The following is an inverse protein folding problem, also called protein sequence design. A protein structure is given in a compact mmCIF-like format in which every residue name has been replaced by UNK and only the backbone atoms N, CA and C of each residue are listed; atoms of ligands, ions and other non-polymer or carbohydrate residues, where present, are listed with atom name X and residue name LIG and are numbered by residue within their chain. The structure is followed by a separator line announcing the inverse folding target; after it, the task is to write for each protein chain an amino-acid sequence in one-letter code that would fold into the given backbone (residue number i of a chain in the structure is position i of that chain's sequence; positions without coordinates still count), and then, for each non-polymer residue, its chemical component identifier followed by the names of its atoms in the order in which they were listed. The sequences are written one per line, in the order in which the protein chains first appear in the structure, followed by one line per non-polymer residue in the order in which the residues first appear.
data_IF_959247897204
#
_entry.id   IF_959247897204
#
_cell.length_a   1.000
_cell.length_b   1.000
_cell.length_c   1.000
_cell.angle_alpha   90.00
_cell.angle_beta   90.00
_cell.angle_gamma   90.00
#
_symmetry.space_group_name_H-M   'P 1'
#
loop_
_entity.id
_entity.type
_entity.pdbx_description
1 polymer ?
#
# COMPACT_ATOMS: atom_id res chain seq x y z
N UNK A 1 5.55 -7.54 -24.78
CA UNK A 1 5.53 -6.33 -23.94
C UNK A 1 5.50 -7.14 -22.46
N UNK A 2 6.30 -6.70 -21.44
CA UNK A 2 6.36 -7.14 -20.25
C UNK A 2 5.40 -6.09 -19.68
N UNK A 3 4.10 -6.12 -18.70
CA UNK A 3 3.70 -4.52 -18.36
C UNK A 3 4.47 -4.10 -16.80
N UNK A 4 4.71 -2.65 -17.21
CA UNK A 4 5.20 -2.11 -16.00
C UNK A 4 4.88 -2.47 -14.75
N UNK A 5 5.25 -2.83 -13.81
CA UNK A 5 4.36 -2.88 -12.84
C UNK A 5 4.94 -1.69 -11.60
N UNK A 6 3.68 -0.77 -11.27
CA UNK A 6 3.62 0.45 -10.36
C UNK A 6 3.84 -0.40 -9.22
N UNK A 7 4.66 0.81 -8.41
CA UNK A 7 4.61 0.72 -6.61
C UNK A 7 3.82 2.12 -6.65
N UNK A 8 3.20 1.52 -5.01
CA UNK A 8 1.59 2.12 -4.49
C UNK A 8 2.27 2.40 -2.51
N UNK A 9 2.72 3.29 -2.41
CA UNK A 9 2.32 3.69 -0.64
C UNK A 9 0.87 3.21 -0.22
N UNK A 10 0.83 2.71 0.89
CA UNK A 10 0.06 2.27 1.50
C UNK A 10 -0.45 3.38 2.56
N UNK A 11 -1.49 3.71 3.07
CA UNK A 11 -1.55 4.94 3.85
C UNK A 11 -1.27 4.72 5.24
N UNK A 12 -0.79 5.67 5.97
CA UNK A 12 -0.36 4.94 7.58
C UNK A 12 -1.46 5.08 7.96
N UNK A 13 -1.61 4.11 9.02
CA UNK A 13 -2.41 3.53 9.94
C UNK A 13 -3.51 2.78 8.98
N UNK A 14 -3.22 2.23 7.49
CA UNK A 14 -4.25 1.30 7.42
C UNK A 14 -3.87 -0.24 8.11
N UNK A 15 -5.01 -0.60 8.16
CA UNK A 15 -5.02 -2.17 9.44
C UNK A 15 -4.94 -3.31 8.55
N UNK A 16 -4.30 -4.22 8.55
CA UNK A 16 -3.90 -5.30 7.55
C UNK A 16 -4.72 -5.88 7.10
N UNK A 17 -6.06 -6.36 7.77
CA UNK A 17 -7.41 -6.51 6.89
C UNK A 17 -8.10 -5.59 6.14
N UNK A 18 -7.81 -4.54 5.79
CA UNK A 18 -8.51 -3.73 4.52
C UNK A 18 -7.03 -4.13 3.73
N UNK A 19 -5.58 -4.01 3.74
CA UNK A 19 -4.53 -4.41 2.99
C UNK A 19 -4.66 -5.69 2.17
N UNK A 20 -5.23 -6.85 3.02
CA UNK A 20 -5.07 -8.35 2.66
C UNK A 20 -6.54 -8.20 1.85
N UNK A 21 -7.78 -7.49 2.08
CA UNK A 21 -8.55 -7.51 1.23
C UNK A 21 -8.27 -6.70 -0.01
N UNK A 22 -8.23 -5.97 -0.05
CA UNK A 22 -7.50 -5.14 -1.69
C UNK A 22 -6.86 -5.84 -2.12
N UNK A 23 -5.59 -6.65 -1.77
CA UNK A 23 -4.74 -7.51 -2.22
C UNK A 23 -5.41 -8.52 -3.26
N UNK A 24 -5.83 -9.26 -2.29
CA UNK A 24 -7.08 -10.30 -2.65
C UNK A 24 -8.35 -9.87 -3.71
N UNK A 25 -9.03 -8.37 -3.45
CA UNK A 25 -9.62 -8.21 -4.85
C UNK A 25 -9.59 -7.57 -5.91
N UNK A 26 -8.15 -6.80 -6.31
CA UNK A 26 -8.12 -6.35 -7.09
C UNK A 26 -6.19 -6.90 -7.81
N UNK A 27 -6.17 -7.87 -7.36
CA UNK A 27 -5.01 -8.94 -7.75
C UNK A 27 -4.00 -8.01 -7.82
N UNK A 28 -3.02 -7.50 -6.74
CA UNK A 28 -2.46 -6.82 -6.70
C UNK A 28 -1.56 -7.19 -5.73
N UNK A 29 0.04 -7.09 -5.62
CA UNK A 29 0.99 -7.60 -4.26
C UNK A 29 1.07 -6.46 -3.22
N UNK A 30 1.24 -6.89 -2.07
CA UNK A 30 2.02 -6.56 -0.87
C UNK A 30 3.45 -6.49 -0.94
N UNK A 31 4.21 -5.99 -1.02
CA UNK A 31 5.95 -5.60 -1.16
C UNK A 31 6.60 -5.08 -0.23
N UNK A 32 7.42 -4.70 -0.12
CA UNK A 32 8.54 -4.08 1.03
C UNK A 32 9.61 -3.37 -0.10
N UNK A 33 9.52 -2.42 0.38
CA UNK A 33 10.64 -1.20 -0.38
C UNK A 33 11.95 -0.35 0.66
N UNK A 34 12.83 -0.34 0.39
CA UNK A 34 13.48 0.75 1.22
C UNK A 34 13.05 2.03 1.31
N UNK A 35 12.65 3.17 2.32
CA UNK A 35 12.29 4.12 2.10
C UNK A 35 14.69 4.83 2.05
N UNK A 36 14.13 5.85 0.65
CA UNK A 36 14.95 5.70 0.29
C UNK A 36 15.93 7.51 0.93
N UNK A 37 14.77 8.16 1.83
CA UNK A 37 15.10 9.10 2.13
C UNK A 37 15.84 9.67 3.36
N UNK A 38 15.40 8.19 4.44
CA UNK A 38 16.16 7.70 5.45
C UNK A 38 17.27 7.75 5.57
N UNK A 39 18.25 8.79 5.72
CA UNK A 39 19.66 8.83 5.91
C UNK A 39 19.92 8.13 7.04
N UNK A 40 20.28 6.99 7.50
CA UNK A 40 21.21 6.53 8.05
C UNK A 40 22.74 6.12 7.84
N UNK A 41 23.26 6.91 9.14
CA UNK A 41 24.75 6.99 8.89
C UNK A 41 25.23 5.63 8.92
N UNK A 42 25.22 4.41 9.39
CA UNK A 42 25.05 2.86 9.48
C UNK A 42 24.59 1.75 9.60
N UNK A 43 23.51 2.11 8.58
CA UNK A 43 22.66 0.85 8.34
C UNK A 43 21.44 0.58 7.18
N UNK A 44 20.78 -1.11 7.41
CA UNK A 44 19.87 -0.68 6.26
C UNK A 44 18.87 0.11 6.45
N UNK A 45 18.30 0.26 5.13
CA UNK A 45 17.17 1.52 5.09
C UNK A 45 16.16 0.85 5.94
N UNK A 46 14.96 1.68 6.55
CA UNK A 46 13.44 1.22 7.37
C UNK A 46 12.99 0.70 5.98
N UNK A 47 12.48 -0.42 6.05
CA UNK A 47 11.40 -1.13 4.96
C UNK A 47 10.25 -0.35 5.13
N UNK A 48 9.51 0.00 3.90
CA UNK A 48 8.11 0.07 4.01
C UNK A 48 6.88 -0.78 2.72
N UNK A 49 5.93 -0.67 3.61
CA UNK A 49 5.30 -1.85 2.57
C UNK A 49 4.57 -0.71 1.87
N UNK A 50 4.46 -1.50 0.74
CA UNK A 50 3.81 -0.78 -0.94
C UNK A 50 3.28 -2.15 -1.36
N UNK A 51 2.18 -1.46 -2.15
CA UNK A 51 1.12 -2.33 -3.30
C UNK A 51 1.65 -2.01 -4.56
N UNK A 52 2.24 -3.41 -5.07
CA UNK A 52 3.15 -3.55 -6.31
C UNK A 52 1.86 -4.15 -7.58
N UNK A 53 1.89 -3.75 -8.73
CA UNK A 53 0.69 -4.58 -10.05
C UNK A 53 0.53 -3.28 -10.68
N UNK A 54 -0.58 -3.59 -11.64
CA UNK A 54 -0.73 -2.55 -12.82
C UNK A 54 -1.73 -1.93 -12.40
N UNK A 55 -1.00 -0.67 -12.81
CA UNK A 55 -1.53 0.86 -12.39
C UNK A 55 -3.24 1.15 -12.42
N UNK A 56 -3.71 0.48 -13.58
CA UNK A 56 -5.28 0.74 -12.59
C UNK A 56 -5.69 -0.11 -11.43
N UNK A 57 -5.34 -1.57 -11.25
CA UNK A 57 -5.77 -1.96 -10.42
C UNK A 57 -4.94 -1.63 -8.88
N UNK A 58 -4.05 -0.56 -8.68
CA UNK A 58 -3.83 -0.62 -7.83
C UNK A 58 -4.07 1.41 -7.73
N UNK A 59 -5.00 1.65 -8.22
CA UNK A 59 -5.77 3.16 -7.93
C UNK A 59 -6.98 2.41 -7.77
N UNK A 60 -7.87 1.25 -8.04
CA UNK A 60 -8.78 1.23 -7.97
C UNK A 60 -8.50 0.56 -5.77
N UNK A 61 -7.39 -0.33 -5.68
CA UNK A 61 -7.23 -0.80 -4.53
C UNK A 61 -6.55 0.10 -3.69
N UNK A 62 -6.30 1.51 -3.59
CA UNK A 62 -5.71 2.68 -3.07
C UNK A 62 -7.19 2.98 -3.10
N UNK A 63 -8.15 3.30 -3.73
CA UNK A 63 -9.43 4.15 -3.59
C UNK A 63 -10.24 3.59 -2.67
N UNK A 64 -10.10 2.02 -2.61
CA UNK A 64 -10.75 1.14 -2.29
C UNK A 64 -10.48 1.09 -0.49
N UNK A 65 -8.82 1.20 -0.34
CA UNK A 65 -8.32 1.58 0.95
C UNK A 65 -9.19 2.71 1.74
N UNK A 66 -8.88 4.08 1.08
CA UNK A 66 -8.94 5.17 1.57
C UNK A 66 -10.38 5.15 2.15
N UNK A 67 -12.00 4.70 1.20
CA UNK A 67 -13.00 4.41 1.58
C UNK A 67 -12.91 3.58 2.72
N UNK A 68 -12.48 2.25 2.93
CA UNK A 68 -13.14 1.63 4.23
C UNK A 68 -12.31 2.46 5.67
N UNK A 69 -10.85 3.52 5.05
CA UNK A 69 -10.13 4.20 6.74
C UNK A 69 -11.35 4.58 6.90
N UNK A 70 -12.22 5.87 5.52
CA UNK A 70 -13.69 6.83 6.34
C UNK A 70 -14.55 5.63 6.78
N UNK A 71 -14.78 4.92 6.33
CA UNK A 71 -15.55 4.08 7.13
C UNK A 71 -15.23 3.81 8.52
N UNK A 72 -13.87 3.27 8.66
CA UNK A 72 -13.43 3.15 10.19
C UNK A 72 -13.77 4.05 11.15
N UNK A 73 -12.99 4.95 10.31
CA UNK A 73 -13.18 6.30 11.25
C UNK A 73 -14.57 7.34 11.87
N UNK A 74 -15.59 6.91 11.51
CA UNK A 74 -16.71 7.36 11.04
C UNK A 74 -17.27 6.08 12.58
N UNK A 75 -16.66 5.05 13.04
CA UNK A 75 -17.15 4.31 14.26
C UNK A 75 -16.39 5.13 15.44
N UNK A 76 -15.89 6.44 15.46
CA UNK A 76 -14.95 6.76 16.38
C UNK A 76 -15.80 8.64 16.71
N UNK A 77 -16.73 8.42 16.06
CA UNK A 77 -18.11 9.65 15.97
C UNK A 77 -19.13 9.35 16.37
#
# INVERSE_FOLDING_TARGET
MEKKKYLMPIPAGTPYSIISEAVNKFGVELTEVPIKEAMIDDGNPPMMWVLKGDYENLVKAKEFIIEKLKEVLKKFE
#
